data_IF_567470035896
#
_entry.id   IF_567470035896
#
_cell.length_a   1.000
_cell.length_b   1.000
_cell.length_c   1.000
_cell.angle_alpha   90.00
_cell.angle_beta   90.00
_cell.angle_gamma   90.00
#
_symmetry.space_group_name_H-M   'P 1'
#
loop_
_entity.id
_entity.type
_entity.pdbx_description
1 polymer ?
#
# COMPACT_ATOMS: atom_id res chain seq x y z
N UNK A 1 6.02 -67.51 -21.99
CA UNK A 1 4.82 -67.67 -20.94
C UNK A 1 4.81 -66.24 -20.16
N UNK A 2 4.40 -65.06 -20.64
CA UNK A 2 4.46 -63.69 -20.06
C UNK A 2 3.69 -63.98 -18.75
N UNK A 3 3.98 -63.79 -17.52
CA UNK A 3 3.57 -63.65 -16.14
C UNK A 3 2.98 -62.26 -16.13
N UNK A 4 1.63 -61.75 -16.26
CA UNK A 4 0.67 -60.96 -16.03
C UNK A 4 0.89 -60.38 -14.50
N UNK A 5 2.28 -59.43 -13.73
CA UNK A 5 1.82 -59.31 -12.53
C UNK A 5 0.19 -58.20 -12.58
N UNK A 6 -0.15 -59.04 -11.61
CA UNK A 6 -1.61 -58.27 -10.91
C UNK A 6 -0.74 -57.13 -10.07
N UNK A 7 -1.63 -55.92 -10.47
CA UNK A 7 -1.46 -54.61 -9.65
C UNK A 7 -2.44 -54.66 -9.08
N UNK A 8 -1.78 -54.80 -7.73
CA UNK A 8 -2.97 -55.01 -6.74
C UNK A 8 -3.58 -53.86 -5.98
N UNK A 9 -4.72 -52.91 -7.11
CA UNK A 9 -5.37 -51.77 -6.36
C UNK A 9 -5.58 -51.75 -5.35
N UNK A 10 -5.11 -51.10 -4.06
CA UNK A 10 -5.98 -51.29 -2.92
C UNK A 10 -6.85 -49.83 -3.03
N UNK A 11 -8.22 -50.38 -3.12
CA UNK A 11 -8.75 -49.15 -2.90
C UNK A 11 -9.00 -48.26 -1.25
N UNK A 12 -9.04 -47.30 -1.50
CA UNK A 12 -8.61 -46.54 0.63
C UNK A 12 -10.20 -46.84 0.69
N UNK A 13 -9.92 -47.45 2.24
CA UNK A 13 -10.77 -47.95 2.69
C UNK A 13 -12.02 -46.57 3.57
N UNK A 14 -13.05 -47.04 2.85
CA UNK A 14 -14.25 -45.45 3.31
C UNK A 14 -14.57 -46.25 5.12
N UNK A 15 -15.17 -44.69 5.32
CA UNK A 15 -15.29 -44.40 6.77
C UNK A 15 -17.13 -44.11 6.45
N UNK A 16 -17.88 -44.17 7.54
CA UNK A 16 -19.03 -43.43 7.60
C UNK A 16 -19.23 -42.14 8.01
N UNK A 17 -18.87 -41.13 7.78
CA UNK A 17 -19.22 -39.53 8.42
C UNK A 17 -20.39 -39.78 9.85
N UNK A 18 -19.28 -39.35 10.96
CA UNK A 18 -20.51 -39.92 12.68
C UNK A 18 -21.59 -39.11 12.75
N UNK A 19 -21.90 -37.99 11.59
CA UNK A 19 -23.07 -36.93 11.84
C UNK A 19 -24.14 -37.61 10.77
N UNK A 20 -23.30 -37.45 9.47
CA UNK A 20 -24.44 -37.32 7.96
C UNK A 20 -24.38 -39.21 7.16
N UNK A 21 -23.24 -40.15 7.95
CA UNK A 21 -23.45 -41.08 7.57
C UNK A 21 -23.13 -41.27 5.64
N UNK A 22 -22.20 -40.28 5.25
CA UNK A 22 -21.64 -40.04 3.99
C UNK A 22 -20.68 -40.73 4.20
N UNK A 23 -20.24 -41.76 2.85
CA UNK A 23 -19.21 -42.00 3.25
C UNK A 23 -17.92 -41.56 2.34
N UNK A 24 -16.95 -41.32 3.56
CA UNK A 24 -15.33 -40.62 3.19
C UNK A 24 -14.38 -41.47 2.98
N UNK A 25 -13.51 -40.61 2.35
CA UNK A 25 -12.14 -41.23 2.96
C UNK A 25 -11.54 -40.69 4.61
N UNK A 26 -10.80 -41.81 5.33
CA UNK A 26 -10.28 -41.52 6.44
C UNK A 26 -9.84 -40.57 6.41
N UNK A 27 -10.13 -39.39 7.84
CA UNK A 27 -9.31 -38.12 8.57
C UNK A 27 -9.06 -38.11 9.93
N UNK A 28 -8.69 -37.44 10.36
CA UNK A 28 -8.34 -37.39 11.45
C UNK A 28 -9.51 -36.76 12.78
N UNK A 29 -10.93 -36.19 11.79
CA UNK A 29 -11.83 -35.57 12.77
C UNK A 29 -13.40 -36.92 12.40
N UNK A 30 -12.99 -37.68 11.40
CA UNK A 30 -13.89 -38.28 11.25
C UNK A 30 -15.45 -38.07 10.33
N UNK A 31 -15.33 -37.15 9.91
CA UNK A 31 -16.45 -36.21 9.94
C UNK A 31 -16.12 -35.85 8.30
N UNK A 32 -17.13 -35.58 7.55
CA UNK A 32 -17.39 -35.48 6.15
C UNK A 32 -16.96 -33.35 5.77
N UNK A 33 -16.08 -32.64 5.11
CA UNK A 33 -15.90 -31.68 4.74
C UNK A 33 -17.56 -30.82 4.25
N UNK A 34 -18.59 -31.21 4.07
CA UNK A 34 -19.70 -30.33 4.87
C UNK A 34 -20.13 -30.01 5.97
N UNK A 35 -20.57 -31.26 6.76
CA UNK A 35 -20.56 -31.10 8.30
C UNK A 35 -19.63 -30.08 8.82
N UNK A 36 -18.31 -30.77 8.41
CA UNK A 36 -17.25 -29.86 8.93
C UNK A 36 -17.45 -28.02 9.02
N UNK A 37 -17.80 -27.73 7.59
CA UNK A 37 -17.89 -26.38 7.52
C UNK A 37 -18.96 -25.93 8.14
N UNK A 38 -19.88 -26.62 8.21
CA UNK A 38 -21.46 -26.19 9.10
C UNK A 38 -21.12 -25.66 10.57
N UNK A 39 -20.30 -26.41 11.05
CA UNK A 39 -19.43 -26.22 12.18
C UNK A 39 -18.22 -25.35 12.45
N UNK A 40 -17.61 -25.38 12.03
CA UNK A 40 -16.36 -24.55 12.08
C UNK A 40 -16.35 -23.64 11.01
N UNK A 41 -16.75 -22.08 11.36
CA UNK A 41 -15.85 -21.11 10.71
C UNK A 41 -14.83 -20.59 10.69
N UNK A 42 -13.72 -20.53 9.97
CA UNK A 42 -12.54 -20.40 10.22
C UNK A 42 -12.50 -18.69 9.94
N UNK A 43 -13.49 -18.10 8.95
CA UNK A 43 -13.80 -16.67 8.86
C UNK A 43 -13.91 -15.60 10.59
N UNK A 44 -14.14 -16.49 10.94
CA UNK A 44 -14.52 -15.64 12.58
C UNK A 44 -13.53 -14.71 12.98
N UNK A 45 -13.94 -13.63 13.19
CA UNK A 45 -12.88 -12.51 13.70
C UNK A 45 -12.09 -11.94 12.38
N UNK A 46 -12.41 -12.21 11.50
CA UNK A 46 -11.71 -11.47 10.22
C UNK A 46 -12.84 -10.49 9.85
N UNK A 47 -12.60 -9.10 9.77
CA UNK A 47 -13.42 -8.12 9.21
C UNK A 47 -13.82 -8.26 7.89
N UNK A 48 -14.95 -8.17 7.59
CA UNK A 48 -15.41 -8.45 5.83
C UNK A 48 -15.43 -7.44 5.30
N UNK A 49 -15.35 -5.72 5.56
CA UNK A 49 -15.46 -4.95 5.11
C UNK A 49 -14.44 -4.06 6.27
N UNK A 50 -13.43 -3.61 5.41
CA UNK A 50 -12.19 -2.34 5.97
C UNK A 50 -12.24 -0.91 4.93
N UNK A 51 -11.78 0.05 5.59
CA UNK A 51 -11.65 1.38 5.13
C UNK A 51 -10.21 1.38 4.72
N UNK A 52 -9.73 1.98 3.58
CA UNK A 52 -8.43 2.87 3.00
C UNK A 52 -8.46 4.27 2.72
N UNK A 53 -7.87 4.77 3.16
CA UNK A 53 -7.69 6.51 2.98
C UNK A 53 -7.21 6.24 1.05
N UNK A 54 -7.40 7.12 0.28
CA UNK A 54 -6.75 7.50 -0.78
C UNK A 54 -6.66 9.23 -0.94
N UNK A 55 -5.88 9.59 -0.98
CA UNK A 55 -5.49 10.95 -1.60
C UNK A 55 -5.50 11.28 -3.09
N UNK A 56 -6.62 11.82 -3.65
CA UNK A 56 -7.50 12.34 -4.87
C UNK A 56 -5.81 13.06 -5.68
N UNK A 57 -5.49 13.79 -4.61
CA UNK A 57 -4.66 14.92 -5.85
C UNK A 57 -2.98 13.95 -6.24
N UNK A 58 -2.64 13.21 -5.48
CA UNK A 58 -1.09 12.97 -5.10
C UNK A 58 -1.44 11.35 -5.81
N UNK A 59 -2.64 10.64 -6.19
CA UNK A 59 -3.17 9.30 -6.21
C UNK A 59 -2.35 8.26 -5.18
N UNK A 60 -2.17 8.44 -3.97
CA UNK A 60 -1.59 7.78 -2.94
C UNK A 60 -2.83 7.38 -2.32
N UNK A 61 -2.47 5.87 -1.46
CA UNK A 61 -2.91 5.24 -0.31
C UNK A 61 -2.55 5.34 0.43
N UNK A 62 -3.14 5.63 1.97
CA UNK A 62 -2.12 5.58 3.10
C UNK A 62 -2.05 4.35 3.83
N UNK A 63 -0.61 4.42 4.15
CA UNK A 63 0.00 2.61 5.09
C UNK A 63 -0.17 3.36 6.33
N UNK A 64 -0.77 2.84 7.59
CA UNK A 64 -0.30 3.03 8.56
C UNK A 64 1.03 2.47 8.55
N UNK A 65 1.63 3.42 9.56
CA UNK A 65 1.45 4.79 10.65
C UNK A 65 1.43 5.86 9.97
N UNK A 66 1.88 6.25 8.70
CA UNK A 66 2.02 7.51 8.42
C UNK A 66 2.58 8.03 7.51
N UNK A 67 2.43 6.77 6.48
CA UNK A 67 3.24 6.87 4.72
C UNK A 67 2.02 6.51 4.55
N UNK A 68 2.08 7.55 2.74
CA UNK A 68 1.75 7.34 1.69
C UNK A 68 2.48 6.95 0.80
N UNK A 69 1.94 5.88 -0.19
CA UNK A 69 1.98 5.04 -1.15
C UNK A 69 1.56 5.59 -2.40
N UNK A 70 1.97 5.54 -3.70
CA UNK A 70 1.84 5.69 -4.80
C UNK A 70 1.16 4.08 -5.27
N UNK A 71 -0.02 4.01 -5.09
CA UNK A 71 -0.14 2.30 -6.25
C UNK A 71 -1.08 2.49 -7.22
N UNK A 72 -0.85 1.25 -8.39
CA UNK A 72 -1.40 1.11 -9.30
C UNK A 72 -2.89 0.67 -8.66
N UNK A 73 -4.20 0.94 -9.37
CA UNK A 73 -5.07 0.24 -9.11
C UNK A 73 -5.07 -1.67 -10.12
N UNK A 74 -5.32 -2.22 -8.57
CA UNK A 74 -4.71 -3.88 -9.33
C UNK A 74 -3.98 -4.43 -8.86
N UNK A 75 -2.97 -3.63 -8.63
CA UNK A 75 -1.70 -3.96 -8.35
C UNK A 75 -1.19 -4.91 -7.14
N UNK A 76 0.26 -5.77 -7.11
CA UNK A 76 0.89 -6.40 -5.83
C UNK A 76 1.19 -5.42 -4.66
N UNK A 77 1.41 -4.18 -5.12
CA UNK A 77 1.54 -2.82 -3.94
C UNK A 77 0.32 -2.90 -3.00
N UNK A 78 -0.95 -2.48 -3.90
CA UNK A 78 -1.99 -1.98 -3.56
C UNK A 78 -2.96 -3.71 -2.70
N UNK A 79 -2.38 -4.95 -3.09
CA UNK A 79 -2.45 -6.30 -2.39
C UNK A 79 -1.89 -6.00 -1.40
N UNK A 80 -0.53 -5.81 -1.19
CA UNK A 80 0.56 -5.82 0.01
C UNK A 80 -0.20 -4.64 1.59
N UNK A 81 -1.05 -3.71 0.75
CA UNK A 81 -1.34 -2.85 1.39
C UNK A 81 -2.32 -3.60 2.28
N UNK A 82 -3.45 -4.01 1.36
CA UNK A 82 -4.81 -4.65 2.18
C UNK A 82 -4.77 -5.77 3.35
N UNK A 83 -3.61 -6.51 3.22
CA UNK A 83 -3.23 -7.51 3.65
C UNK A 83 -2.22 -7.28 4.79
N UNK A 84 -1.71 -5.96 4.80
CA UNK A 84 -0.73 -5.34 6.33
C UNK A 84 -2.30 -4.86 7.52
N UNK A 85 -3.36 -4.21 6.67
CA UNK A 85 -4.60 -3.64 7.55
C UNK A 85 -5.09 -4.78 7.93
N UNK A 86 -5.21 -5.76 7.93
CA UNK A 86 -5.72 -7.32 8.61
C UNK A 86 -4.62 -7.86 8.68
N UNK A 87 -3.74 -8.06 9.31
CA UNK A 87 -2.01 -8.76 9.13
C UNK A 87 -2.68 -9.21 10.69
N UNK A 88 -3.16 -8.54 11.82
CA UNK A 88 -3.92 -8.92 12.87
C UNK A 88 -4.64 -10.09 13.07
N UNK A 89 -5.87 -10.13 12.42
CA UNK A 89 -6.67 -11.34 12.20
C UNK A 89 -6.37 -12.51 11.45
N UNK A 90 -5.31 -12.18 10.51
CA UNK A 90 -4.88 -13.17 9.33
C UNK A 90 -2.99 -13.45 9.99
N UNK A 91 -3.05 -13.35 11.53
CA UNK A 91 -2.11 -14.02 12.05
C UNK A 91 -2.23 -15.68 12.57
N UNK A 92 -3.93 -15.49 12.80
CA UNK A 92 -4.18 -16.83 13.18
C UNK A 92 -4.18 -17.91 12.33
N UNK A 93 -4.12 -17.64 11.35
CA UNK A 93 -4.70 -18.70 9.85
C UNK A 93 -3.69 -18.25 9.06
N UNK A 94 -3.54 -19.56 7.98
CA UNK A 94 -2.52 -19.35 7.25
C UNK A 94 -3.13 -18.68 5.67
N UNK A 95 -2.16 -18.12 5.33
CA UNK A 95 -3.05 -17.28 3.91
C UNK A 95 -2.57 -18.28 2.68
N UNK A 96 -3.22 -18.96 2.20
CA UNK A 96 -3.07 -19.27 0.92
C UNK A 96 -2.68 -18.81 -0.27
N UNK A 97 -3.04 -17.83 -0.38
CA UNK A 97 -3.69 -17.38 -1.81
C UNK A 97 -4.55 -16.18 -1.79
N UNK A 98 -4.32 -14.80 -2.47
CA UNK A 98 -4.68 -13.80 -2.36
C UNK A 98 -4.90 -13.11 -3.35
N UNK A 99 -5.99 -12.77 -3.92
CA UNK A 99 -6.43 -11.68 -5.60
C UNK A 99 -7.50 -10.57 -5.59
N UNK A 100 -7.73 -9.66 -6.56
CA UNK A 100 -8.25 -8.63 -6.65
C UNK A 100 -9.94 -9.68 -7.27
N UNK A 101 -10.84 -8.78 -6.82
CA UNK A 101 -12.00 -9.74 -8.35
C UNK A 101 -12.33 -8.23 -8.60
N UNK A 102 -12.87 -8.41 -9.45
CA UNK A 102 -12.95 -6.88 -10.38
C UNK A 102 -13.96 -6.67 -10.28
N UNK A 103 -14.19 -4.90 -9.85
CA UNK A 103 -14.96 -4.11 -9.17
C UNK A 103 -15.25 -3.00 -10.43
N UNK A 104 -16.18 -2.30 -10.73
CA UNK A 104 -16.01 -1.24 -11.26
C UNK A 104 -15.73 0.01 -10.65
N UNK A 105 -15.12 0.95 -11.95
CA UNK A 105 -14.13 2.05 -11.25
C UNK A 105 -14.49 2.89 -10.20
N UNK A 106 -15.87 2.97 -10.81
CA UNK A 106 -16.63 4.37 -9.48
C UNK A 106 -17.35 3.79 -8.44
N UNK A 107 -17.38 2.52 -8.19
CA UNK A 107 -17.87 2.38 -7.08
C UNK A 107 -17.32 2.57 -5.59
N UNK A 108 -16.07 2.92 -5.35
CA UNK A 108 -14.68 3.24 -4.58
C UNK A 108 -14.65 2.13 -3.65
N UNK A 109 -15.13 1.17 -4.40
CA UNK A 109 -14.87 -0.41 -3.29
C UNK A 109 -14.26 -1.38 -4.55
N UNK A 110 -12.90 -1.84 -3.62
CA UNK A 110 -12.30 -3.30 -3.83
C UNK A 110 -12.57 -4.15 -3.58
N UNK A 111 -12.36 -5.21 -3.95
CA UNK A 111 -12.97 -6.87 -3.84
C UNK A 111 -11.67 -7.17 -3.96
N UNK A 112 -11.60 -8.08 -2.59
CA UNK A 112 -9.76 -9.03 -2.93
C UNK A 112 -10.90 -10.58 -2.05
N UNK A 113 -10.43 -11.19 -2.84
CA UNK A 113 -10.59 -12.87 -2.53
C UNK A 113 -9.54 -13.25 -1.88
N UNK A 114 -9.86 -13.85 -0.81
CA UNK A 114 -8.55 -14.59 0.52
C UNK A 114 -9.19 -15.66 0.40
N UNK A 115 -7.77 -16.75 0.34
CA UNK A 115 -7.87 -18.54 0.41
C UNK A 115 -7.18 -18.41 1.38
N UNK A 116 -7.94 -19.00 3.01
CA UNK A 116 -7.03 -18.97 3.99
C UNK A 116 -7.23 -20.66 4.58
N UNK A 117 -6.28 -20.89 5.51
CA UNK A 117 -6.24 -22.59 5.99
C UNK A 117 -6.20 -22.27 7.06
N UNK A 118 -6.65 -23.03 8.08
CA UNK A 118 -6.73 -23.26 9.63
C UNK A 118 -6.44 -24.90 9.65
N UNK A 119 -6.31 -25.26 10.98
CA UNK A 119 -5.85 -26.81 11.61
C UNK A 119 -6.97 -26.54 12.57
N UNK A 120 -8.13 -27.61 12.61
CA UNK A 120 -9.38 -27.86 12.93
C UNK A 120 -9.36 -29.20 13.48
N UNK A 121 -9.83 -29.21 14.54
CA UNK A 121 -10.18 -30.86 15.27
C UNK A 121 -9.59 -31.94 14.78
N UNK A 122 -8.22 -31.95 16.01
CA UNK A 122 -7.32 -33.26 15.67
C UNK A 122 -6.41 -32.78 14.53
N UNK A 123 -6.26 -31.96 13.97
CA UNK A 123 -5.12 -31.73 12.59
C UNK A 123 -5.60 -31.72 11.83
N UNK A 124 -7.20 -31.69 11.41
CA UNK A 124 -7.75 -31.47 9.81
C UNK A 124 -7.55 -30.11 9.41
N UNK A 125 -6.96 -29.91 8.33
CA UNK A 125 -6.46 -28.39 7.58
C UNK A 125 -7.93 -28.17 6.93
N UNK A 126 -8.78 -27.08 7.04
CA UNK A 126 -9.82 -27.16 6.18
C UNK A 126 -9.49 -25.68 5.71
N UNK A 127 -9.92 -25.58 4.38
CA UNK A 127 -9.17 -24.32 3.10
C UNK A 127 -10.50 -23.71 2.91
N UNK A 128 -10.87 -22.39 3.53
CA UNK A 128 -12.07 -21.38 2.76
C UNK A 128 -11.72 -20.46 2.07
N UNK A 129 -12.71 -20.04 1.39
CA UNK A 129 -12.65 -18.99 0.38
C UNK A 129 -13.81 -17.63 1.15
N UNK A 130 -13.13 -16.60 1.13
CA UNK A 130 -14.39 -15.76 1.19
C UNK A 130 -13.77 -14.42 0.44
N UNK A 131 -14.33 -13.03 0.41
CA UNK A 131 -13.90 -12.08 -0.14
C UNK A 131 -14.23 -10.74 1.15
N UNK A 132 -13.55 -10.22 0.75
CA UNK A 132 -13.28 -8.76 2.06
C UNK A 132 -13.53 -7.34 0.89
N UNK A 133 -14.46 -6.40 1.62
CA UNK A 133 -14.72 -5.47 0.99
C UNK A 133 -13.95 -4.90 1.28
N UNK A 134 -12.84 -3.81 0.38
CA UNK A 134 -12.29 -2.53 0.84
C UNK A 134 -13.43 -1.14 0.31
N UNK A 135 -13.57 -0.49 1.66
CA UNK A 135 -14.24 0.93 1.06
C UNK A 135 -12.81 1.84 0.80
N UNK A 136 -12.99 2.64 -0.32
CA UNK A 136 -11.98 3.37 -0.46
C UNK A 136 -12.12 4.95 0.01
N UNK A 137 -11.92 5.56 1.24
CA UNK A 137 -12.13 6.74 1.51
C UNK A 137 -11.23 7.72 1.03
N UNK A 138 -11.49 8.72 0.93
CA UNK A 138 -11.01 10.01 0.28
C UNK A 138 -10.35 10.78 1.30
N UNK A 139 -8.99 11.03 1.38
CA UNK A 139 -8.29 11.33 2.38
C UNK A 139 -7.33 12.56 1.89
N UNK A 140 -7.11 13.52 2.78
CA UNK A 140 -6.28 14.59 1.67
C UNK A 140 -5.08 13.87 2.56
N UNK A 141 -3.78 13.86 1.61
CA UNK A 141 -2.36 13.73 2.33
C UNK A 141 -1.81 14.61 2.92
N UNK A 142 -0.99 14.95 3.95
CA UNK A 142 -0.44 15.67 4.78
C UNK A 142 0.39 16.93 3.85
N UNK A 143 1.20 16.39 2.87
CA UNK A 143 1.26 17.76 2.07
C UNK A 143 0.60 18.06 1.20
N UNK A 144 -0.10 17.31 0.69
CA UNK A 144 -1.25 17.88 -0.13
C UNK A 144 -1.85 19.50 0.69
N UNK A 145 -2.85 18.60 1.49
CA UNK A 145 -3.59 19.41 2.28
C UNK A 145 -2.82 21.02 2.79
N UNK A 146 -1.00 20.47 2.81
CA UNK A 146 0.21 21.54 3.08
C UNK A 146 -0.17 22.34 2.01
N UNK A 147 0.04 22.01 0.40
CA UNK A 147 0.09 22.71 -0.29
C UNK A 147 -1.27 23.78 -0.77
N UNK A 148 -2.41 23.12 -0.30
CA UNK A 148 -3.91 23.32 -0.33
C UNK A 148 -4.11 24.63 0.57
N UNK A 149 -3.97 24.66 1.53
CA UNK A 149 -3.57 25.72 2.53
C UNK A 149 -2.89 26.78 2.35
N UNK A 150 -1.95 27.01 1.39
CA UNK A 150 -1.02 27.74 1.59
C UNK A 150 0.10 28.78 2.06
N UNK A 151 -0.15 27.86 3.30
CA UNK A 151 0.92 28.58 4.01
C UNK A 151 2.00 27.25 4.31
N UNK A 152 2.97 27.74 4.98
CA UNK A 152 4.41 27.03 5.49
C UNK A 152 5.42 27.00 4.09
N UNK A 153 6.32 28.12 4.39
CA UNK A 153 7.79 27.25 3.64
C UNK A 153 8.53 27.18 5.16
N UNK A 154 9.63 26.46 5.37
CA UNK A 154 10.34 25.08 6.39
C UNK A 154 11.57 26.12 6.39
N UNK A 155 12.16 26.86 5.39
CA UNK A 155 13.15 27.48 5.00
C UNK A 155 13.29 28.73 3.98
N UNK A 156 14.00 29.34 4.06
CA UNK A 156 13.84 30.70 3.19
C UNK A 156 15.07 30.93 2.90
N UNK A 157 15.47 31.31 1.69
CA UNK A 157 16.94 32.48 1.05
C UNK A 157 16.76 33.12 0.90
N UNK A 158 17.43 34.65 1.61
CA UNK A 158 17.43 35.54 0.81
C UNK A 158 18.55 36.07 0.26
N UNK A 159 18.78 36.43 -0.68
CA UNK A 159 19.78 36.62 -1.68
C UNK A 159 19.43 38.17 -1.82
N UNK A 160 20.48 39.27 -1.75
CA UNK A 160 20.72 40.54 -1.48
C UNK A 160 22.11 41.06 -2.34
N UNK A 161 21.76 42.03 -2.88
CA UNK A 161 22.87 42.76 -3.76
C UNK A 161 22.98 44.08 -3.07
N UNK A 162 23.65 44.86 -2.68
CA UNK A 162 24.11 46.45 -2.26
C UNK A 162 24.20 47.14 -3.32
N UNK A 163 23.98 47.24 -4.37
CA UNK A 163 24.57 47.75 -5.40
C UNK A 163 23.09 48.74 -6.40
N UNK A 164 23.53 50.06 -6.95
CA UNK A 164 23.07 50.36 -7.92
C UNK A 164 22.31 49.51 -9.41
N UNK A 165 23.73 48.32 -9.95
CA UNK A 165 23.72 47.75 -11.47
C UNK A 165 23.76 46.65 -10.56
N UNK A 166 22.76 45.60 -10.91
CA UNK A 166 22.33 44.12 -11.00
C UNK A 166 22.64 43.10 -11.83
N UNK A 167 24.07 43.71 -12.68
CA UNK A 167 24.60 42.79 -13.46
C UNK A 167 24.71 41.34 -13.38
N UNK A 168 25.35 41.28 -12.04
CA UNK A 168 25.62 39.56 -11.08
C UNK A 168 24.55 39.04 -11.21
N UNK A 169 23.49 40.02 -10.46
CA UNK A 169 22.42 38.90 -10.63
C UNK A 169 21.15 38.92 -11.67
N UNK A 170 21.54 39.35 -12.65
CA UNK A 170 21.07 38.91 -13.93
C UNK A 170 21.81 37.27 -14.04
N UNK A 171 23.31 37.65 -14.08
CA UNK A 171 24.00 36.33 -14.19
C UNK A 171 24.12 35.13 -13.45
N UNK A 172 23.44 35.64 -12.27
CA UNK A 172 23.36 34.40 -11.31
C UNK A 172 21.67 33.87 -11.14
N UNK A 173 21.19 34.61 -11.83
CA UNK A 173 19.42 34.05 -12.69
C UNK A 173 19.83 32.52 -13.45
N UNK A 174 20.39 33.40 -14.95
CA UNK A 174 20.82 32.59 -15.68
C UNK A 174 21.42 31.49 -15.53
N UNK A 175 22.56 31.46 -14.60
CA UNK A 175 22.83 30.04 -13.92
C UNK A 175 22.08 29.28 -13.40
N UNK A 176 20.75 29.81 -12.43
CA UNK A 176 19.99 29.24 -11.65
C UNK A 176 18.83 28.75 -12.65
N UNK A 177 19.01 29.14 -13.87
CA UNK A 177 18.27 28.62 -15.06
C UNK A 177 18.76 27.38 -15.83
N UNK A 178 19.72 27.68 -16.19
CA UNK A 178 21.08 26.62 -16.83
C UNK A 178 20.99 25.78 -16.28
N UNK A 179 21.68 25.71 -15.02
CA UNK A 179 21.61 24.33 -13.73
C UNK A 179 20.13 23.81 -13.48
N UNK A 180 19.14 24.55 -13.55
CA UNK A 180 17.70 23.43 -13.08
C UNK A 180 17.53 24.00 -11.99
N UNK A 181 18.25 24.73 -10.66
CA UNK A 181 18.11 25.18 -9.48
C UNK A 181 17.21 25.35 -8.76
N UNK A 182 16.62 25.82 -9.48
CA UNK A 182 14.98 26.42 -8.84
C UNK A 182 13.80 25.09 -9.22
N UNK A 183 13.79 24.07 -9.13
CA UNK A 183 13.17 23.22 -9.60
C UNK A 183 12.15 22.37 -8.06
N UNK A 184 13.41 22.71 -6.95
CA UNK A 184 12.54 22.49 -5.39
C UNK A 184 12.15 23.66 -4.87
N UNK A 185 12.36 24.83 -5.41
CA UNK A 185 11.47 26.02 -5.00
C UNK A 185 9.93 26.21 -4.65
N UNK A 186 9.30 25.72 -3.45
CA UNK A 186 7.81 26.54 -3.51
C UNK A 186 7.11 27.89 -4.28
N UNK A 187 7.91 28.86 -4.09
CA UNK A 187 8.01 30.63 -4.56
C UNK A 187 8.90 30.79 -4.44
N UNK A 188 8.88 32.03 -5.59
CA UNK A 188 10.35 32.95 -5.68
C UNK A 188 9.84 34.41 -5.52
N UNK A 189 10.20 35.42 -4.65
CA UNK A 189 9.13 36.63 -4.36
C UNK A 189 10.43 37.65 -4.53
N UNK A 190 10.30 38.69 -5.37
CA UNK A 190 11.34 39.79 -5.39
C UNK A 190 10.73 40.71 -3.86
N UNK A 191 11.37 40.50 -3.31
CA UNK A 191 11.66 41.79 -2.05
C UNK A 191 12.99 42.40 -1.66
N UNK A 192 12.60 43.70 -1.88
CA UNK A 192 13.78 44.89 -1.92
C UNK A 192 14.43 44.33 -2.61
N UNK A 193 16.08 44.76 -2.98
CA UNK A 193 17.02 44.62 -3.57
C UNK A 193 17.64 43.07 -3.78
N UNK A 194 16.48 42.11 -4.09
CA UNK A 194 16.91 40.99 -4.65
C UNK A 194 15.80 40.22 -4.59
N UNK A 195 16.18 38.95 -3.72
CA UNK A 195 14.95 37.98 -4.15
C UNK A 195 15.29 36.37 -2.93
N UNK A 196 13.61 36.06 -2.45
CA UNK A 196 13.36 35.42 -1.50
C UNK A 196 12.89 34.25 -2.19
N UNK A 197 14.09 33.06 -2.12
CA UNK A 197 13.74 31.39 -2.51
C UNK A 197 13.29 30.72 -1.13
N UNK A 198 11.78 30.23 -1.28
CA UNK A 198 11.12 29.81 -0.29
C UNK A 198 11.08 28.19 -0.28
N UNK A 199 11.48 27.30 0.51
CA UNK A 199 11.42 25.87 0.64
C UNK A 199 10.63 25.38 1.41
N UNK A 200 10.54 24.00 1.39
CA UNK A 200 9.27 23.00 2.12
C UNK A 200 10.35 21.69 3.35
N UNK A 201 11.65 21.94 2.75
CA UNK A 201 13.10 21.35 3.18
C UNK A 201 14.23 22.37 3.29
N UNK A 202 14.64 22.06 4.47
CA UNK A 202 15.69 22.77 4.80
C UNK A 202 17.42 22.17 4.15
N UNK A 203 17.56 21.12 3.88
CA UNK A 203 18.21 20.28 3.31
C UNK A 203 17.88 20.45 1.71
N UNK A 204 17.04 21.06 1.16
CA UNK A 204 16.80 21.55 -0.15
C UNK A 204 17.40 23.05 -0.17
N UNK A 205 17.15 23.94 0.71
CA UNK A 205 17.50 25.32 1.02
C UNK A 205 19.48 24.93 1.01
N UNK A 206 19.60 23.99 1.73
CA UNK A 206 21.58 24.01 1.92
C UNK A 206 22.10 23.78 0.65
N UNK A 207 21.74 23.07 0.19
CA UNK A 207 22.26 22.73 -1.88
C UNK A 207 21.90 23.97 -1.93
N UNK A 208 21.32 24.50 -2.04
CA UNK A 208 21.05 26.05 -3.13
C UNK A 208 22.01 27.11 -2.32
N UNK A 209 21.85 27.29 -1.16
CA UNK A 209 23.10 28.26 -0.21
C UNK A 209 25.30 27.32 -1.14
N UNK A 210 25.11 26.43 -0.80
CA UNK A 210 26.10 25.44 -1.05
C UNK A 210 26.65 26.05 -2.84
N UNK A 211 25.16 25.75 -3.90
CA UNK A 211 26.27 26.08 -5.08
C UNK A 211 25.92 27.93 -5.01
N UNK A 212 25.67 28.52 -4.54
CA UNK A 212 25.47 30.15 -3.99
C UNK A 212 27.00 30.26 -3.75
N UNK A 213 27.52 29.41 -2.88
CA UNK A 213 28.92 29.31 -2.66
C UNK A 213 29.69 29.12 -3.58
N UNK A 214 29.96 28.50 -4.52
CA UNK A 214 30.68 27.80 -5.26
C UNK A 214 30.37 28.69 -6.61
N UNK A 215 29.31 29.60 -7.02
CA UNK A 215 29.23 30.32 -8.03
C UNK A 215 29.72 31.91 -8.39
N UNK A 216 29.18 32.22 -6.94
CA UNK A 216 29.10 33.68 -6.67
C UNK A 216 29.80 34.15 -4.86
N UNK A 217 30.77 34.92 -5.24
CA UNK A 217 31.03 35.64 -3.97
C UNK A 217 29.96 36.10 -3.07
N UNK A 218 29.77 35.34 -1.73
CA UNK A 218 28.60 35.60 -0.70
C UNK A 218 28.99 35.38 0.42
#
# INVERSE_FOLDING_TARGET
MEYMTESTDRSPGHILCCECGVPISPNPANICVACLRSKVDISQGIPKQVSISFCKQCQRYFQPPGTWIQCALESRELLALCLKKIKAPLSKVRLVDAGFVWTEPHSKRLKVKLTVQKEVMNGAILQQVFVVDYVVQSQMCGDCHRVEAKDFWKAVIQVRQKTLHKKTFYYLEQLILKYGMHQNTLRIKEIHDGLDFYYSSKQHAQKMVEFLQCTVPC
#
